data_IF_227633767787
#
_entry.id   IF_227633767787
#
_cell.length_a   1.000
_cell.length_b   1.000
_cell.length_c   1.000
_cell.angle_alpha   90.00
_cell.angle_beta   90.00
_cell.angle_gamma   90.00
#
_symmetry.space_group_name_H-M   'P 1'
#
loop_
_entity.id
_entity.type
_entity.pdbx_description
1 polymer ?
#
# COMPACT_ATOMS: atom_id res chain seq x y z
N UNK A 1 -12.68 20.82 5.81
CA UNK A 1 -12.58 19.70 6.15
C UNK A 1 -11.64 18.55 5.75
N UNK A 2 -12.14 17.17 6.16
CA UNK A 2 -11.53 16.28 5.54
C UNK A 2 -9.73 16.36 6.41
N UNK A 3 -9.45 17.80 7.41
CA UNK A 3 -7.77 17.48 7.59
C UNK A 3 -7.77 16.40 7.90
N UNK A 4 -7.89 15.97 8.98
CA UNK A 4 -7.00 14.79 9.38
C UNK A 4 -7.29 13.35 8.87
N UNK A 5 -7.87 13.08 8.08
CA UNK A 5 -7.98 11.82 6.81
C UNK A 5 -7.26 12.69 5.51
N UNK A 6 -6.80 13.83 5.19
CA UNK A 6 -5.64 14.42 4.67
C UNK A 6 -4.26 14.17 4.82
N UNK A 7 -4.02 14.07 6.48
CA UNK A 7 -2.89 14.07 6.97
C UNK A 7 -2.35 12.56 6.83
N UNK A 8 -3.53 11.60 7.73
CA UNK A 8 -3.56 10.11 7.28
C UNK A 8 -3.07 9.91 5.92
N UNK A 9 -3.52 10.48 5.00
CA UNK A 9 -2.79 10.09 3.51
C UNK A 9 -1.70 9.87 3.29
N UNK A 10 -1.12 11.36 3.28
CA UNK A 10 0.10 11.89 3.63
C UNK A 10 0.61 10.67 4.14
N UNK A 11 0.47 10.44 4.96
CA UNK A 11 1.45 9.40 6.26
C UNK A 11 1.51 8.35 5.80
N UNK A 12 -0.04 7.76 5.18
CA UNK A 12 -0.05 6.02 4.74
C UNK A 12 1.33 6.16 3.26
N UNK A 13 1.03 7.17 2.69
CA UNK A 13 1.62 7.00 1.07
C UNK A 13 3.15 7.68 1.38
N UNK A 14 4.18 7.71 2.07
CA UNK A 14 5.20 7.92 2.28
C UNK A 14 6.15 6.71 2.41
N UNK A 15 7.16 6.61 1.65
CA UNK A 15 7.97 5.50 0.53
C UNK A 15 8.37 4.68 2.28
N UNK A 16 8.51 5.57 3.18
CA UNK A 16 9.43 5.19 4.18
C UNK A 16 8.65 5.84 5.44
N UNK A 17 8.01 4.97 6.64
CA UNK A 17 7.47 5.40 7.47
C UNK A 17 8.10 5.16 8.99
N UNK A 18 8.93 6.15 9.33
CA UNK A 18 9.29 5.84 11.04
C UNK A 18 8.58 5.62 12.15
N UNK A 19 9.00 5.27 13.12
CA UNK A 19 8.20 5.08 14.42
C UNK A 19 7.22 6.48 14.93
N UNK A 20 7.89 7.85 15.07
CA UNK A 20 6.78 8.78 14.90
C UNK A 20 5.76 8.81 14.15
N UNK A 21 5.64 8.35 12.96
CA UNK A 21 5.39 8.73 11.81
C UNK A 21 3.83 7.62 12.13
N UNK A 22 4.12 6.30 12.09
CA UNK A 22 3.37 5.90 12.69
C UNK A 22 2.57 5.61 14.38
N UNK A 23 3.12 6.33 14.50
CA UNK A 23 2.51 6.70 16.31
C UNK A 23 1.42 7.39 15.98
N UNK A 24 1.81 8.87 14.78
CA UNK A 24 0.48 9.68 13.98
C UNK A 24 -0.52 9.24 13.45
N UNK A 25 -0.06 7.99 12.50
CA UNK A 25 -0.91 6.89 11.53
C UNK A 25 -2.09 6.33 12.69
N UNK A 26 -1.18 5.61 13.70
CA UNK A 26 -2.38 5.56 14.94
C UNK A 26 -3.61 6.21 15.14
N UNK A 27 -2.66 7.68 15.84
CA UNK A 27 -3.49 8.45 16.76
C UNK A 27 -4.62 9.19 15.77
N UNK A 28 -4.12 9.22 14.76
CA UNK A 28 -5.21 9.85 13.73
C UNK A 28 -6.26 9.18 13.38
N UNK A 29 -6.06 7.58 12.94
CA UNK A 29 -7.16 6.57 12.80
C UNK A 29 -7.91 6.81 14.00
N UNK A 30 -7.61 6.85 15.21
CA UNK A 30 -8.26 6.74 16.23
C UNK A 30 -9.22 8.30 16.84
N UNK A 31 -9.20 9.09 16.31
CA UNK A 31 -9.86 10.37 16.09
C UNK A 31 -10.89 10.52 15.03
N UNK A 32 -11.48 8.95 14.70
CA UNK A 32 -12.47 8.88 13.85
C UNK A 32 -12.57 9.44 12.50
N UNK A 33 -10.94 8.93 11.90
CA UNK A 33 -11.56 9.47 10.81
C UNK A 33 -12.42 9.05 9.45
N UNK A 34 -12.68 9.57 8.82
CA UNK A 34 -13.71 8.92 7.73
C UNK A 34 -12.87 7.96 6.53
N UNK A 35 -12.92 6.99 7.26
CA UNK A 35 -11.96 5.83 5.83
C UNK A 35 -12.84 5.77 5.08
N UNK A 36 -13.66 5.74 4.47
CA UNK A 36 -14.66 6.00 2.87
C UNK A 36 -13.90 6.47 2.23
N UNK A 37 -13.59 7.84 2.70
CA UNK A 37 -13.16 9.13 1.91
C UNK A 37 -11.59 8.42 1.80
N UNK A 38 -11.10 8.41 2.88
CA UNK A 38 -9.31 7.43 2.56
C UNK A 38 -9.37 6.64 1.67
N UNK A 39 -10.10 5.66 1.55
CA UNK A 39 -10.27 4.41 0.27
C UNK A 39 -9.88 4.98 -0.86
N UNK A 40 -11.42 5.87 -1.39
CA UNK A 40 -11.19 6.24 -2.26
C UNK A 40 -10.29 7.18 -2.56
N UNK A 41 -9.91 8.25 -2.37
CA UNK A 41 -8.42 8.61 -2.23
C UNK A 41 -6.97 7.95 -2.57
N UNK A 42 -7.19 6.68 -1.83
CA UNK A 42 -6.12 5.50 -1.98
C UNK A 42 -6.35 5.17 -3.52
N UNK A 43 -7.40 4.86 -3.77
CA UNK A 43 -7.65 4.06 -5.17
C UNK A 43 -7.44 5.42 -6.37
N UNK A 44 -8.07 6.38 -6.04
CA UNK A 44 -8.01 7.59 -7.37
C UNK A 44 -6.08 7.82 -7.73
N UNK A 45 -5.82 7.91 -6.30
CA UNK A 45 -4.35 8.06 -6.38
C UNK A 45 -3.27 6.91 -6.78
N UNK A 46 -3.94 5.91 -7.02
CA UNK A 46 -2.74 4.92 -7.51
C UNK A 46 -2.25 4.09 -6.41
N UNK A 47 -2.27 4.95 -5.02
CA UNK A 47 -1.15 4.35 -3.96
C UNK A 47 -1.71 3.23 -2.82
N UNK A 48 -2.56 2.66 -3.29
CA UNK A 48 -3.21 1.76 -2.17
C UNK A 48 -2.75 0.62 -2.05
N UNK A 49 -1.32 0.05 -2.95
CA UNK A 49 -0.47 -1.12 -2.39
C UNK A 49 0.78 -0.48 -1.53
N UNK A 50 1.36 0.66 -1.89
CA UNK A 50 2.08 1.68 -0.95
C UNK A 50 1.23 1.78 1.02
N UNK A 51 0.09 2.03 0.82
CA UNK A 51 -0.53 2.29 1.93
C UNK A 51 -0.77 1.63 2.93
N UNK A 52 -1.11 0.22 1.90
CA UNK A 52 -1.35 -1.21 2.80
C UNK A 52 -0.17 -1.90 3.06
N UNK A 53 0.75 -1.94 2.81
CA UNK A 53 2.04 -1.54 3.34
C UNK A 53 2.27 -0.62 4.42
N UNK A 54 1.96 0.15 4.54
CA UNK A 54 2.23 0.68 6.05
C UNK A 54 1.56 0.83 6.78
N UNK A 55 0.32 0.51 6.39
CA UNK A 55 -1.16 0.08 7.56
C UNK A 55 -0.76 -1.36 8.00
N UNK A 56 -0.11 -2.11 7.60
CA UNK A 56 -0.10 -3.43 7.71
C UNK A 56 1.46 -3.20 9.71
N UNK A 57 2.21 -2.46 8.61
CA UNK A 57 3.17 -2.33 9.79
C UNK A 57 2.84 -1.53 11.05
N UNK A 58 1.29 -0.98 11.18
CA UNK A 58 0.80 -0.34 11.81
C UNK A 58 0.16 -1.26 12.92
N UNK A 59 -0.11 -2.31 12.68
CA UNK A 59 -1.11 -2.98 13.52
C UNK A 59 -3.05 -2.31 13.58
N UNK A 60 -2.94 -1.18 13.01
CA UNK A 60 -4.49 -0.85 12.47
C UNK A 60 -5.14 -1.70 11.62
N UNK A 61 -4.59 -2.42 10.58
CA UNK A 61 -5.12 -3.09 9.67
C UNK A 61 -6.22 -3.81 10.47
N UNK A 62 -6.11 -4.89 11.11
CA UNK A 62 -7.27 -5.16 11.60
C UNK A 62 -8.46 -4.72 12.34
N UNK A 63 -8.38 -2.92 12.34
CA UNK A 63 -9.39 -2.37 12.48
C UNK A 63 -9.85 -1.40 11.52
N UNK A 64 -9.30 -1.41 10.37
CA UNK A 64 -9.92 -1.39 9.08
C UNK A 64 -11.02 -1.96 8.80
N UNK A 65 -12.33 -1.53 8.26
CA UNK A 65 -13.84 -2.25 7.96
C UNK A 65 -13.33 -3.30 6.95
N UNK A 66 -13.50 -4.42 7.27
CA UNK A 66 -13.20 -5.41 6.27
C UNK A 66 -13.26 -5.88 4.93
N UNK A 67 -14.44 -4.58 4.37
CA UNK A 67 -14.88 -4.69 2.87
C UNK A 67 -13.51 -3.75 1.91
N UNK A 68 -13.08 -2.55 3.08
CA UNK A 68 -11.71 -2.18 2.45
C UNK A 68 -10.24 -2.91 2.77
N UNK A 69 -10.43 -3.50 3.47
CA UNK A 69 -9.12 -4.45 4.21
C UNK A 69 -8.97 -5.48 3.13
N UNK A 70 -10.19 -6.39 2.77
CA UNK A 70 -9.94 -7.18 1.42
C UNK A 70 -9.32 -6.91 0.32
N UNK A 71 -10.20 -5.65 -0.14
CA UNK A 71 -10.27 -4.99 -1.56
C UNK A 71 -8.56 -4.64 -1.77
N UNK A 72 -8.14 -3.77 -0.39
CA UNK A 72 -6.13 -3.22 -0.40
C UNK A 72 -5.73 -4.89 -0.74
N UNK A 73 -6.24 -5.30 0.04
CA UNK A 73 -5.32 -6.90 0.29
C UNK A 73 -5.24 -7.41 -1.33
N UNK A 74 -6.06 -7.79 -1.80
CA UNK A 74 -6.37 -8.68 -2.74
C UNK A 74 -5.76 -7.81 -4.22
N UNK A 75 -5.77 -6.69 -4.04
CA UNK A 75 -5.30 -5.21 -5.34
C UNK A 75 -3.59 -5.58 -4.79
N UNK A 76 -3.03 -5.48 -3.52
CA UNK A 76 -1.68 -5.74 -3.43
C UNK A 76 -1.23 -7.16 -3.86
N UNK A 77 -2.10 -8.23 -3.72
CA UNK A 77 -1.48 -9.23 -3.49
C UNK A 77 -1.63 -9.76 -5.57
N UNK A 78 -2.52 -9.44 -6.18
CA UNK A 78 -2.25 -9.55 -7.41
C UNK A 78 -1.42 -8.55 -7.95
N UNK A 79 -0.73 -7.59 -7.41
CA UNK A 79 0.12 -6.69 -8.31
C UNK A 79 1.41 -6.95 -7.44
N UNK A 80 1.61 -7.82 -6.82
CA UNK A 80 2.72 -8.70 -5.97
C UNK A 80 3.30 -9.57 -6.98
N UNK A 81 1.87 -10.64 -7.46
CA UNK A 81 2.32 -11.72 -8.42
C UNK A 81 2.43 -11.43 -9.94
N UNK A 82 1.94 -10.03 -10.44
CA UNK A 82 2.58 -9.80 -11.71
C UNK A 82 3.73 -9.07 -11.61
N UNK A 83 4.17 -8.33 -10.16
CA UNK A 83 6.05 -8.27 -10.28
C UNK A 83 6.72 -9.39 -10.26
N UNK A 84 6.46 -10.01 -9.57
CA UNK A 84 7.25 -11.88 -9.44
C UNK A 84 7.20 -12.06 -10.97
N UNK A 85 5.98 -12.39 -11.95
CA UNK A 85 5.94 -13.17 -13.10
C UNK A 85 6.54 -12.31 -13.94
N UNK A 86 6.76 -10.83 -13.97
CA UNK A 86 7.79 -10.04 -14.59
C UNK A 86 9.60 -10.29 -14.58
N UNK A 87 9.77 -9.91 -13.23
CA UNK A 87 11.05 -10.25 -12.71
C UNK A 87 11.44 -11.70 -13.25
N UNK A 88 10.74 -12.79 -12.92
CA UNK A 88 10.47 -14.41 -13.88
C UNK A 88 11.21 -14.22 -15.08
N UNK A 89 10.11 -13.34 -16.03
CA UNK A 89 10.22 -13.95 -17.22
C UNK A 89 11.45 -12.84 -17.95
N UNK A 90 12.02 -11.41 -17.41
CA UNK A 90 13.08 -10.77 -17.14
C UNK A 90 14.40 -11.22 -17.20
N UNK A 91 14.31 -12.02 -15.76
CA UNK A 91 15.53 -12.69 -15.64
C UNK A 91 15.63 -14.01 -16.89
N UNK A 92 14.86 -14.92 -17.25
CA UNK A 92 14.86 -15.99 -18.53
C UNK A 92 15.02 -14.85 -19.68
N UNK A 93 14.83 -13.82 -20.22
CA UNK A 93 15.32 -13.42 -21.44
C UNK A 93 16.67 -12.90 -21.05
N UNK A 94 17.32 -12.89 -19.85
CA UNK A 94 18.47 -12.17 -19.89
C UNK A 94 19.67 -13.58 -19.81
N UNK A 95 19.38 -14.61 -19.46
CA UNK A 95 19.65 -15.93 -19.60
C UNK A 95 20.13 -16.16 -21.29
N UNK A 96 19.06 -15.92 -21.76
CA UNK A 96 18.78 -16.54 -22.67
C UNK A 96 19.46 -15.43 -23.75
N UNK A 97 19.92 -14.36 -23.54
CA UNK A 97 20.57 -13.34 -24.23
C UNK A 97 22.27 -13.58 -23.93
N UNK A 98 22.42 -13.86 -22.60
CA UNK A 98 23.52 -14.72 -22.40
C UNK A 98 24.24 -15.50 -22.78
N UNK A 99 23.23 -16.44 -23.01
CA UNK A 99 24.24 -18.33 -23.51
C UNK A 99 23.77 -17.75 -24.72
N UNK A 100 23.39 -17.03 -25.86
CA UNK A 100 23.67 -17.13 -27.19
C UNK A 100 24.54 -15.42 -27.64
N UNK A 101 24.85 -15.06 -26.54
CA UNK A 101 25.91 -13.95 -26.51
C UNK A 101 25.40 -12.73 -27.59
N UNK A 102 24.09 -12.20 -27.70
CA UNK A 102 23.43 -12.09 -28.52
C UNK A 102 23.46 -10.54 -28.31
#
# INVERSE_FOLDING_TARGET
MFENEKKFLLLVAMPVVDESQKQEIVRLFQENINFDYVYRQLILNKISNLAFQNLRETRILGRIPKLYRRNMEDVFTASSLRYEKYISIAKQAAQLFEQNRL
#
